data_IF_267861980613
#
_entry.id   IF_267861980613
#
_cell.length_a   1.000
_cell.length_b   1.000
_cell.length_c   1.000
_cell.angle_alpha   90.00
_cell.angle_beta   90.00
_cell.angle_gamma   90.00
#
_symmetry.space_group_name_H-M   'P 1'
#
loop_
_entity.id
_entity.type
_entity.pdbx_description
1 polymer ?
#
# COMPACT_ATOMS: atom_id res chain seq x y z
N UNK A 1 -16.18 -57.29 -1.88
CA UNK A 1 -15.78 -56.39 -1.30
C UNK A 1 -15.72 -54.87 -1.81
N UNK A 2 -16.02 -54.01 -1.15
CA UNK A 2 -15.94 -52.75 -1.22
C UNK A 2 -14.82 -51.85 -1.34
N UNK A 3 -14.57 -51.13 -2.11
CA UNK A 3 -13.50 -50.35 -2.27
C UNK A 3 -13.98 -48.67 -2.22
N UNK A 4 -13.27 -48.31 -1.05
CA UNK A 4 -13.34 -47.40 -0.51
C UNK A 4 -12.58 -45.91 -1.37
N UNK A 5 -13.09 -45.28 -2.33
CA UNK A 5 -12.50 -44.25 -3.16
C UNK A 5 -12.47 -43.39 -2.34
N UNK A 6 -11.55 -42.74 -1.39
CA UNK A 6 -11.24 -41.77 -0.24
C UNK A 6 -10.61 -40.56 -1.89
N UNK A 7 -11.77 -39.56 -1.91
CA UNK A 7 -11.74 -38.89 -2.55
C UNK A 7 -10.72 -37.84 -1.82
N UNK A 8 -9.41 -37.44 -2.44
CA UNK A 8 -8.50 -36.87 -1.76
C UNK A 8 -9.12 -35.44 -2.21
N UNK A 9 -9.66 -34.98 -1.65
CA UNK A 9 -9.73 -33.28 -1.54
C UNK A 9 -8.21 -32.75 -1.57
N UNK A 10 -8.29 -31.81 -2.97
CA UNK A 10 -6.80 -31.54 -2.92
C UNK A 10 -7.08 -30.20 -2.34
N UNK A 11 -6.69 -29.99 -1.01
CA UNK A 11 -5.99 -28.17 -0.49
C UNK A 11 -5.56 -27.65 -1.53
N UNK A 12 -5.73 -26.93 -2.25
CA UNK A 12 -5.16 -26.31 -3.08
C UNK A 12 -4.23 -25.33 -2.34
N UNK A 13 -2.94 -25.86 -2.61
CA UNK A 13 -1.50 -24.89 -1.50
C UNK A 13 -1.21 -23.53 -2.38
N UNK A 14 -1.89 -22.80 -2.22
CA UNK A 14 -1.57 -21.17 -3.00
C UNK A 14 0.33 -21.41 -2.64
N UNK A 15 0.66 -20.95 -3.79
CA UNK A 15 2.07 -20.71 -4.01
C UNK A 15 2.02 -19.76 -4.44
N UNK A 16 3.17 -18.75 -4.65
CA UNK A 16 3.29 -17.76 -5.49
C UNK A 16 4.19 -17.79 -6.78
N UNK A 17 3.94 -17.69 -7.85
CA UNK A 17 4.79 -17.49 -8.77
C UNK A 17 6.37 -16.44 -8.37
N UNK A 18 7.57 -17.14 -9.56
CA UNK A 18 8.45 -16.23 -9.15
C UNK A 18 8.20 -15.00 -9.36
N UNK A 19 8.55 -13.64 -8.32
CA UNK A 19 9.23 -12.75 -8.68
C UNK A 19 8.70 -12.02 -9.82
N UNK A 20 8.47 -11.46 -10.69
CA UNK A 20 8.26 -10.53 -12.02
C UNK A 20 8.53 -8.88 -12.02
N UNK A 21 8.45 -8.37 -12.81
CA UNK A 21 8.47 -6.91 -12.79
C UNK A 21 7.40 -6.58 -13.80
N UNK A 22 6.89 -5.29 -14.13
CA UNK A 22 6.93 -4.54 -15.40
C UNK A 22 7.39 -3.27 -15.25
N UNK A 23 7.89 -2.23 -16.41
CA UNK A 23 8.07 -1.15 -16.83
C UNK A 23 7.02 -0.49 -17.15
N UNK A 24 6.28 0.57 -16.73
CA UNK A 24 5.26 0.97 -16.78
C UNK A 24 5.68 2.60 -17.70
N UNK A 25 5.37 2.81 -18.95
CA UNK A 25 4.88 3.79 -19.39
C UNK A 25 4.35 5.52 -18.32
N UNK A 26 5.51 6.17 -17.99
CA UNK A 26 4.62 7.40 -17.50
C UNK A 26 5.15 8.65 -18.51
N UNK A 27 4.49 9.64 -17.60
CA UNK A 27 4.75 11.01 -17.95
C UNK A 27 5.76 11.22 -18.24
N UNK A 28 6.94 10.76 -17.06
CA UNK A 28 8.42 10.96 -16.01
C UNK A 28 9.20 9.70 -16.49
N UNK A 29 9.14 9.11 -16.99
CA UNK A 29 9.67 7.62 -17.52
C UNK A 29 9.31 6.44 -16.89
N UNK A 30 9.89 5.15 -17.66
CA UNK A 30 9.23 3.54 -17.08
C UNK A 30 9.21 4.03 -15.74
N UNK A 31 8.29 3.38 -15.01
CA UNK A 31 7.73 3.34 -13.61
C UNK A 31 8.25 1.42 -13.07
N UNK A 32 9.33 0.62 -12.83
CA UNK A 32 9.44 -0.44 -12.62
C UNK A 32 8.42 -0.60 -11.27
N UNK A 33 7.39 -1.78 -11.52
CA UNK A 33 6.67 -1.99 -10.39
C UNK A 33 6.43 -3.70 -10.54
N UNK A 34 6.91 -4.26 -8.98
CA UNK A 34 7.03 -5.53 -9.18
C UNK A 34 6.09 -6.43 -8.46
N UNK A 35 5.84 -7.81 -9.17
CA UNK A 35 4.26 -8.13 -9.41
C UNK A 35 4.83 -9.55 -8.37
N UNK A 36 3.81 -9.59 -7.58
CA UNK A 36 3.46 -10.82 -6.57
C UNK A 36 2.21 -11.60 -7.34
N UNK A 37 2.26 -12.79 -7.93
CA UNK A 37 0.94 -13.62 -8.40
C UNK A 37 0.76 -14.61 -7.98
N UNK A 38 -0.54 -15.05 -7.14
CA UNK A 38 -0.78 -16.20 -6.67
C UNK A 38 -0.79 -17.18 -7.80
N UNK A 39 0.29 -18.71 -7.68
CA UNK A 39 -0.49 -19.38 -8.98
C UNK A 39 -1.36 -20.35 -9.23
N UNK A 40 -1.48 -21.00 -10.41
CA UNK A 40 -3.02 -21.12 -10.17
C UNK A 40 -3.85 -20.45 -11.31
N UNK A 41 -4.52 -21.50 -12.33
CA UNK A 41 -5.95 -20.43 -13.25
C UNK A 41 -6.91 -19.98 -12.81
N UNK A 42 -6.45 -18.50 -12.31
CA UNK A 42 -7.71 -17.67 -12.00
C UNK A 42 -7.45 -16.22 -11.76
N UNK A 43 -8.20 -15.05 -11.68
CA UNK A 43 -8.24 -14.08 -11.78
C UNK A 43 -8.63 -13.65 -9.94
N UNK A 44 -7.65 -12.67 -9.80
CA UNK A 44 -7.39 -12.41 -8.45
C UNK A 44 -7.77 -11.17 -7.93
N UNK A 45 -8.24 -10.60 -6.68
CA UNK A 45 -8.75 -9.04 -6.44
C UNK A 45 -7.03 -8.60 -6.13
N UNK A 46 -6.63 -7.40 -6.74
CA UNK A 46 -5.36 -7.21 -6.91
C UNK A 46 -4.99 -5.85 -5.72
N UNK A 47 -4.22 -5.34 -5.33
CA UNK A 47 -3.69 -4.81 -4.20
C UNK A 47 -2.26 -4.00 -4.93
N UNK A 48 -2.51 -2.33 -4.73
CA UNK A 48 -1.03 -1.44 -5.16
C UNK A 48 -0.48 -1.65 -3.66
N UNK A 49 0.61 -1.75 -3.78
CA UNK A 49 1.09 -2.04 -2.30
C UNK A 49 2.70 -0.58 -2.14
N UNK A 50 2.22 0.15 -1.84
CA UNK A 50 3.12 1.10 -1.76
C UNK A 50 4.25 1.38 -0.52
N UNK A 51 5.34 1.65 -0.82
CA UNK A 51 6.44 1.06 0.66
C UNK A 51 6.52 2.61 1.22
N UNK A 52 7.56 2.17 1.88
CA UNK A 52 8.21 3.39 3.06
C UNK A 52 8.77 4.52 1.93
N UNK A 53 9.85 5.15 2.34
CA UNK A 53 10.52 5.87 1.41
C UNK A 53 11.94 5.19 1.07
N UNK A 54 12.26 4.17 1.60
CA UNK A 54 13.07 3.21 0.88
C UNK A 54 13.30 2.52 -0.27
N UNK A 55 11.67 2.46 -0.66
CA UNK A 55 11.50 1.53 -1.92
C UNK A 55 11.03 0.23 -1.39
N UNK A 56 12.17 -1.06 -2.14
CA UNK A 56 11.42 -2.25 -2.14
C UNK A 56 12.52 -2.90 -1.62
N UNK A 57 12.17 -2.77 0.06
CA UNK A 57 13.31 -3.56 1.05
C UNK A 57 12.81 -4.37 1.37
N UNK A 58 13.68 -5.33 1.92
CA UNK A 58 13.02 -6.80 2.37
C UNK A 58 11.88 -6.80 3.60
N UNK A 59 11.72 -6.24 4.53
CA UNK A 59 10.21 -5.80 4.84
C UNK A 59 9.10 -5.47 3.69
N UNK A 60 8.89 -4.92 2.93
CA UNK A 60 8.30 -4.52 1.79
C UNK A 60 7.98 -5.93 1.51
N UNK A 61 9.18 -6.41 0.71
CA UNK A 61 8.85 -7.88 -0.21
C UNK A 61 7.97 -9.04 0.65
N UNK A 62 8.38 -9.36 1.91
CA UNK A 62 8.06 -10.04 2.77
C UNK A 62 6.40 -9.95 3.15
N UNK A 63 5.91 -8.62 3.31
CA UNK A 63 4.89 -8.25 3.15
C UNK A 63 4.17 -8.46 1.97
N UNK A 64 4.33 -7.87 0.81
CA UNK A 64 4.09 -8.49 -0.53
C UNK A 64 3.78 -10.11 -0.71
N UNK A 65 4.69 -10.58 -0.22
CA UNK A 65 4.46 -11.94 -0.60
C UNK A 65 3.30 -12.67 0.61
N UNK A 66 3.21 -12.31 1.77
CA UNK A 66 2.62 -12.60 2.36
C UNK A 66 0.46 -12.35 2.38
N UNK A 67 0.71 -11.28 1.31
CA UNK A 67 -0.49 -10.87 0.90
C UNK A 67 -0.94 -12.06 -0.66
N UNK A 68 0.09 -11.96 -1.48
CA UNK A 68 -0.30 -12.89 -2.41
C UNK A 68 -0.07 -13.95 -2.02
N UNK A 69 -0.05 -14.65 -1.32
CA UNK A 69 -0.08 -15.88 -0.34
C UNK A 69 -1.58 -15.87 0.30
N UNK A 70 -1.92 -14.77 0.47
CA UNK A 70 -3.77 -15.31 0.69
C UNK A 70 -4.37 -15.17 -0.62
N UNK A 71 -4.12 -15.09 -1.64
CA UNK A 71 -4.64 -14.71 -3.03
C UNK A 71 -4.91 -13.66 -3.66
N UNK A 72 -4.21 -12.60 -3.19
CA UNK A 72 -4.15 -11.21 -4.06
C UNK A 72 -2.91 -11.10 -4.91
N UNK A 73 -3.19 -10.43 -6.60
CA UNK A 73 -2.64 -10.21 -6.87
C UNK A 73 -1.85 -8.32 -6.24
N UNK A 74 -0.17 -8.54 -6.17
CA UNK A 74 0.35 -7.73 -5.36
C UNK A 74 1.13 -6.99 -6.35
N UNK A 75 1.00 -5.48 -6.31
CA UNK A 75 1.95 -4.94 -7.30
C UNK A 75 2.60 -3.62 -6.66
N UNK A 76 4.00 -3.31 -6.17
CA UNK A 76 4.41 -2.74 -5.82
C UNK A 76 5.36 -1.56 -6.36
N UNK A 77 5.18 -0.74 -6.86
CA UNK A 77 5.60 0.13 -7.71
C UNK A 77 6.71 1.19 -6.51
N UNK A 78 8.16 1.44 -7.84
CA UNK A 78 9.10 1.76 -7.32
C UNK A 78 9.02 3.63 -7.97
N UNK A 79 8.33 4.37 -6.31
CA UNK A 79 8.10 5.29 -6.55
C UNK A 79 8.78 6.39 -6.89
N UNK A 80 9.97 6.36 -6.82
CA UNK A 80 11.21 7.28 -7.19
C UNK A 80 11.58 7.01 -8.60
N UNK A 81 10.75 6.50 -9.48
CA UNK A 81 11.49 5.88 -10.62
C UNK A 81 11.77 7.34 -11.83
N UNK A 82 12.05 8.40 -11.33
CA UNK A 82 12.07 9.87 -11.79
C UNK A 82 13.52 9.99 -11.53
N UNK A 83 13.83 9.63 -10.46
CA UNK A 83 15.23 9.92 -9.79
C UNK A 83 16.24 8.99 -9.21
N UNK A 84 15.78 7.64 -9.24
CA UNK A 84 16.68 6.48 -9.12
C UNK A 84 16.45 5.69 -10.44
N UNK A 85 18.11 4.74 -10.16
CA UNK A 85 17.90 3.93 -11.07
C UNK A 85 16.68 2.70 -11.12
N UNK A 86 16.17 2.14 -11.51
CA UNK A 86 15.53 0.88 -11.55
C UNK A 86 16.06 -0.23 -10.52
N UNK A 87 15.16 -0.67 -9.68
CA UNK A 87 16.16 -2.05 -8.39
C UNK A 87 16.77 -0.79 -7.56
N UNK A 88 16.56 0.64 -7.18
CA UNK A 88 17.33 0.82 -6.09
C UNK A 88 16.45 0.78 -4.81
N UNK A 89 17.42 0.52 -3.80
CA UNK A 89 16.95 -0.30 -2.54
C UNK A 89 17.75 1.46 -1.41
N UNK A 90 16.67 1.69 -0.59
CA UNK A 90 17.86 2.89 0.20
C UNK A 90 17.80 2.48 1.31
N UNK A 91 18.73 2.07 2.18
CA UNK A 91 19.31 1.48 3.41
C UNK A 91 19.04 2.04 4.49
N UNK A 92 18.43 1.18 5.37
CA UNK A 92 17.67 1.68 6.77
C UNK A 92 18.65 2.47 7.72
N UNK A 93 19.62 3.89 7.67
CA UNK A 93 20.37 4.39 8.02
C UNK A 93 20.57 5.52 7.92
N UNK A 94 21.10 6.51 8.34
CA UNK A 94 21.26 8.01 8.17
C UNK A 94 20.84 8.42 6.56
N UNK A 95 21.59 8.04 5.82
CA UNK A 95 22.11 8.44 4.40
C UNK A 95 21.08 7.90 3.42
N UNK A 96 20.08 6.53 3.69
CA UNK A 96 18.95 6.24 3.34
C UNK A 96 17.85 6.94 3.66
N UNK A 97 18.02 7.80 4.45
CA UNK A 97 16.71 8.27 5.62
C UNK A 97 16.64 9.43 4.91
N UNK A 98 17.79 10.21 4.59
CA UNK A 98 18.03 11.58 4.20
C UNK A 98 17.92 11.61 2.51
N UNK A 99 18.36 10.59 1.97
CA UNK A 99 17.90 10.53 0.45
C UNK A 99 16.56 10.17 0.22
N UNK A 100 15.96 9.81 0.98
CA UNK A 100 14.76 9.05 0.79
C UNK A 100 13.77 10.66 1.17
N UNK A 101 14.16 11.01 2.39
CA UNK A 101 13.15 12.47 2.53
C UNK A 101 13.44 13.27 1.13
N UNK A 102 14.64 13.60 0.92
CA UNK A 102 14.23 14.53 0.02
C UNK A 102 13.61 14.20 -1.12
N UNK A 103 13.79 12.53 -1.59
CA UNK A 103 13.14 11.96 -3.02
C UNK A 103 11.69 12.51 -2.36
N UNK A 104 10.94 12.43 -1.36
CA UNK A 104 10.15 12.44 -0.84
C UNK A 104 9.44 14.22 -1.24
N UNK A 105 10.15 14.73 -0.93
CA UNK A 105 10.20 16.39 -0.96
C UNK A 105 10.65 16.98 -2.40
N UNK A 106 11.03 16.21 -3.32
CA UNK A 106 11.12 16.94 -4.71
C UNK A 106 10.46 16.56 -5.75
N UNK A 107 9.76 15.06 -5.66
CA UNK A 107 8.79 14.43 -6.03
C UNK A 107 7.58 15.59 -6.07
N UNK A 108 6.76 15.80 -7.11
CA UNK A 108 5.50 16.72 -7.46
C UNK A 108 4.45 15.58 -6.92
N UNK A 109 3.67 15.70 -6.18
CA UNK A 109 2.20 15.58 -6.19
C UNK A 109 1.82 14.88 -7.26
N UNK A 110 1.47 15.91 -8.35
CA UNK A 110 0.96 15.17 -9.53
C UNK A 110 1.43 14.28 -10.40
N UNK A 111 2.95 13.73 -9.55
CA UNK A 111 3.22 12.71 -10.52
C UNK A 111 2.87 11.54 -10.13
N UNK A 112 2.91 11.76 -8.76
CA UNK A 112 2.44 10.43 -8.02
C UNK A 112 1.31 10.10 -8.14
N UNK A 113 0.32 10.91 -8.20
CA UNK A 113 -1.28 10.90 -9.11
C UNK A 113 -1.27 10.35 -10.12
N UNK A 114 -0.65 10.79 -11.23
CA UNK A 114 -0.57 10.32 -12.52
C UNK A 114 0.32 8.83 -12.51
N UNK A 115 1.23 8.54 -12.13
CA UNK A 115 1.85 6.85 -11.08
C UNK A 115 0.74 6.16 -11.13
N UNK A 116 -0.16 7.14 -10.15
CA UNK A 116 -1.10 5.83 -9.60
C UNK A 116 -2.41 5.62 -10.30
N UNK A 117 -2.24 6.57 -11.69
CA UNK A 117 -3.79 6.06 -12.65
C UNK A 117 -3.26 5.09 -13.42
N UNK A 118 -2.03 5.45 -13.86
CA UNK A 118 -1.29 4.24 -14.85
C UNK A 118 -1.44 2.92 -14.29
N UNK A 119 -0.68 2.75 -13.01
CA UNK A 119 -0.91 1.33 -12.38
C UNK A 119 -2.52 1.33 -11.83
N UNK A 120 -3.16 1.77 -11.68
CA UNK A 120 -4.60 1.71 -11.18
C UNK A 120 -5.28 0.58 -12.46
N UNK A 121 -4.97 1.63 -13.66
CA UNK A 121 -5.67 0.90 -15.06
C UNK A 121 -5.00 0.08 -15.42
N UNK A 122 -3.62 -0.32 -15.13
CA UNK A 122 -2.80 -1.65 -15.99
C UNK A 122 -3.07 -2.60 -15.15
N UNK A 123 -3.56 -2.51 -13.88
CA UNK A 123 -4.07 -3.63 -13.18
C UNK A 123 -5.28 -4.50 -12.95
N UNK A 124 -6.17 -3.21 -12.86
CA UNK A 124 -7.64 -3.21 -13.76
C UNK A 124 -7.83 -4.23 -14.97
N UNK A 125 -6.69 -4.10 -15.93
CA UNK A 125 -6.64 -4.85 -17.13
C UNK A 125 -5.95 -6.28 -17.08
N UNK A 126 -5.14 -6.25 -15.95
CA UNK A 126 -4.50 -7.02 -15.75
C UNK A 126 -5.21 -8.63 -16.25
N UNK A 127 -4.44 -9.65 -16.73
CA UNK A 127 -4.89 -10.87 -16.87
C UNK A 127 -5.62 -11.50 -16.10
N UNK A 128 -4.46 -11.48 -15.13
CA UNK A 128 -4.32 -12.34 -13.93
C UNK A 128 -5.34 -11.19 -12.39
N UNK A 129 -5.94 -10.06 -12.94
CA UNK A 129 -6.90 -9.59 -12.15
C UNK A 129 -8.41 -9.61 -12.02
N UNK A 130 -9.10 -9.44 -11.09
CA UNK A 130 -10.52 -9.52 -10.99
C UNK A 130 -11.27 -8.38 -11.53
N UNK A 131 -10.24 -7.40 -11.57
CA UNK A 131 -10.48 -6.22 -12.20
C UNK A 131 -11.14 -5.01 -10.94
N UNK A 132 -11.06 -5.49 -9.33
CA UNK A 132 -11.23 -5.17 -8.89
C UNK A 132 -9.87 -4.60 -8.27
N UNK A 133 -9.54 -3.47 -7.65
CA UNK A 133 -8.13 -2.85 -7.77
C UNK A 133 -7.94 -1.85 -6.18
N UNK A 134 -7.51 -2.76 -4.95
CA UNK A 134 -7.26 -2.02 -3.60
C UNK A 134 -5.96 -1.32 -3.77
N UNK A 135 -5.41 -0.18 -2.83
CA UNK A 135 -4.68 0.43 -2.43
C UNK A 135 -3.94 0.05 -0.72
N UNK A 136 -2.77 -0.05 -0.89
CA UNK A 136 -2.13 -0.60 0.50
C UNK A 136 -1.34 0.17 0.94
N UNK A 137 -0.71 0.95 1.87
CA UNK A 137 0.57 1.47 1.98
C UNK A 137 1.28 1.69 3.58
N UNK A 138 2.03 1.86 3.83
CA UNK A 138 2.82 2.50 4.95
C UNK A 138 3.76 3.56 5.06
N UNK A 139 3.37 4.17 5.88
CA UNK A 139 4.34 5.44 6.02
C UNK A 139 4.26 6.39 4.70
N UNK A 140 4.99 6.55 3.87
CA UNK A 140 4.97 7.46 3.07
C UNK A 140 3.72 6.71 2.28
N UNK A 141 3.96 5.66 1.80
CA UNK A 141 3.26 4.57 0.93
C UNK A 141 2.17 4.37 1.21
N UNK A 142 1.92 4.32 3.23
CA UNK A 142 0.35 5.10 3.74
C UNK A 142 -0.46 6.24 2.76
N UNK A 143 0.43 7.27 2.72
CA UNK A 143 0.15 8.84 1.98
C UNK A 143 -0.72 8.50 0.82
N UNK A 144 0.60 7.64 0.01
CA UNK A 144 0.10 7.63 -1.62
C UNK A 144 -1.01 6.80 -2.48
N UNK A 145 -1.02 5.95 -1.00
CA UNK A 145 -2.25 4.65 -0.74
C UNK A 145 -3.51 5.42 -0.61
N UNK A 146 -3.72 6.49 -0.10
CA UNK A 146 -4.97 7.31 0.19
C UNK A 146 -5.15 8.13 -1.43
N UNK A 147 -3.92 8.97 -1.58
CA UNK A 147 -3.96 9.69 -3.00
C UNK A 147 -4.37 8.40 -4.13
N UNK A 148 -3.97 7.31 -4.46
CA UNK A 148 -4.29 6.60 -5.46
C UNK A 148 -5.93 6.18 -4.98
N UNK A 149 -6.62 6.07 -3.30
CA UNK A 149 -7.65 5.94 -3.26
C UNK A 149 -8.70 6.77 -4.41
N UNK A 150 -8.39 8.19 -4.68
CA UNK A 150 -8.79 9.26 -5.42
C UNK A 150 -8.98 8.77 -6.92
N UNK A 151 -8.34 7.61 -7.39
CA UNK A 151 -8.85 7.11 -8.86
C UNK A 151 -10.12 6.43 -8.88
N UNK A 152 -10.27 6.42 -10.04
CA UNK A 152 -11.49 6.00 -10.53
C UNK A 152 -11.59 3.96 -10.32
N UNK A 153 -10.45 4.31 -10.70
CA UNK A 153 -10.37 2.28 -10.68
C UNK A 153 -10.20 1.76 -9.27
N UNK A 154 -9.67 1.87 -8.59
CA UNK A 154 -9.69 1.95 -7.05
C UNK A 154 -10.49 1.84 -5.91
N UNK A 155 -10.72 0.90 -5.47
CA UNK A 155 -12.39 -0.05 -5.19
C UNK A 155 -11.99 0.41 -3.36
N UNK A 156 -10.87 0.10 -2.48
CA UNK A 156 -10.44 0.11 -1.49
C UNK A 156 -8.97 0.96 -1.05
N UNK A 157 -8.99 1.54 0.08
CA UNK A 157 -7.35 1.90 0.30
C UNK A 157 -7.25 1.26 1.99
N UNK A 158 -6.34 0.85 2.31
CA UNK A 158 -5.41 0.95 3.53
C UNK A 158 -4.47 1.36 3.59
N UNK A 159 -4.40 2.34 4.62
CA UNK A 159 -3.38 3.21 5.14
C UNK A 159 -2.68 3.16 6.32
N UNK A 160 -2.08 2.59 6.65
CA UNK A 160 -1.01 2.48 8.17
C UNK A 160 -0.13 3.51 7.98
N UNK A 161 -0.17 4.38 9.32
CA UNK A 161 0.80 5.09 9.49
C UNK A 161 1.21 6.52 8.42
N UNK A 162 0.18 6.86 7.93
CA UNK A 162 0.37 7.72 6.96
C UNK A 162 1.16 8.78 6.67
N UNK A 163 2.03 9.26 6.48
CA UNK A 163 2.25 10.79 7.05
C UNK A 163 2.21 11.57 6.39
N UNK A 164 2.35 13.01 6.68
CA UNK A 164 2.01 14.43 5.85
C UNK A 164 0.52 14.66 5.60
N UNK A 165 -0.04 13.90 5.38
CA UNK A 165 -1.78 14.31 5.09
C UNK A 165 -2.25 15.12 6.46
N UNK A 166 -2.07 15.67 7.43
CA UNK A 166 -2.79 16.44 8.56
C UNK A 166 -1.88 17.83 8.15
N UNK A 167 -0.54 17.47 8.05
CA UNK A 167 0.42 18.75 7.63
C UNK A 167 0.37 19.73 6.46
N UNK A 168 -0.38 18.46 4.98
CA UNK A 168 -0.25 19.07 4.14
C UNK A 168 0.96 19.22 2.96
N UNK A 169 2.00 18.05 3.32
CA UNK A 169 3.87 18.66 3.45
C UNK A 169 4.06 17.95 1.94
N UNK A 170 3.65 16.68 2.02
CA UNK A 170 3.55 15.53 1.17
C UNK A 170 4.16 16.36 -0.54
N UNK A 171 5.34 16.07 -1.02
CA UNK A 171 6.07 16.56 -2.04
C UNK A 171 6.41 17.87 -2.64
N UNK A 172 7.20 18.34 -3.56
CA UNK A 172 7.63 19.83 -4.06
C UNK A 172 6.67 20.47 -3.34
N UNK A 173 7.53 21.71 -2.82
CA UNK A 173 6.30 23.07 -2.34
C UNK A 173 6.07 22.16 -1.04
N UNK A 174 5.89 21.31 -0.52
CA UNK A 174 5.15 20.80 0.26
C UNK A 174 3.79 21.41 0.82
N UNK A 175 3.45 21.30 0.04
CA UNK A 175 1.56 22.04 -0.47
C UNK A 175 0.89 20.82 -1.07
N UNK A 176 0.82 19.94 -0.72
CA UNK A 176 0.21 18.74 -0.75
C UNK A 176 -2.08 19.20 -0.38
N UNK A 177 -3.13 18.77 -1.46
CA UNK A 177 -4.34 19.13 -1.27
C UNK A 177 -5.09 17.99 -0.52
N UNK A 178 -4.75 16.83 0.05
CA UNK A 178 -5.41 15.32 0.44
C UNK A 178 -6.08 15.23 1.32
N UNK A 179 -5.89 16.60 2.27
CA UNK A 179 -7.14 17.02 3.11
C UNK A 179 -8.48 17.41 2.25
N UNK A 180 -8.43 18.25 1.36
CA UNK A 180 -9.41 18.85 0.97
C UNK A 180 -9.99 17.46 -0.34
N UNK A 181 -9.13 16.46 -0.78
CA UNK A 181 -9.76 15.92 -1.65
C UNK A 181 -10.37 14.23 -0.85
N UNK A 182 -10.31 14.21 0.32
CA UNK A 182 -11.65 13.81 0.59
C UNK A 182 -13.07 14.59 -0.08
N UNK A 183 -13.13 15.59 -0.18
CA UNK A 183 -14.49 15.79 -0.44
C UNK A 183 -15.29 14.82 -1.87
N UNK A 184 -16.58 14.48 -1.69
CA UNK A 184 -17.33 13.34 -2.53
C UNK A 184 -15.94 11.98 -2.48
N UNK A 185 -15.57 11.95 -1.58
CA UNK A 185 -14.43 10.47 -2.35
C UNK A 185 -16.00 9.48 -1.91
N UNK A 186 -15.78 8.18 -2.40
CA UNK A 186 -16.79 6.93 -2.53
C UNK A 186 -16.32 6.02 -1.66
N UNK A 187 -14.80 5.98 -1.95
CA UNK A 187 -14.04 5.05 -1.83
C UNK A 187 -13.54 4.32 -0.04
N UNK A 188 -14.20 3.29 0.41
CA UNK A 188 -13.93 3.15 1.60
C UNK A 188 -12.42 3.54 2.33
N UNK A 189 -12.02 3.62 3.22
CA UNK A 189 -10.98 3.70 3.82
C UNK A 189 -10.51 2.96 4.98
N UNK A 190 -9.43 2.03 5.55
CA UNK A 190 -9.04 1.85 6.49
C UNK A 190 -7.91 2.48 7.23
N UNK A 191 -7.82 3.24 8.18
CA UNK A 191 -6.54 4.33 8.90
C UNK A 191 -6.26 3.07 9.91
N UNK A 192 -4.45 2.87 9.91
CA UNK A 192 -4.19 2.45 11.39
C UNK A 192 -2.55 2.82 11.41
N UNK A 193 -2.58 3.44 13.14
CA UNK A 193 -1.97 4.29 13.68
C UNK A 193 -1.06 3.71 14.47
N UNK A 194 0.03 4.08 14.83
CA UNK A 194 0.78 4.56 15.95
C UNK A 194 0.37 5.39 16.96
N UNK A 195 -0.52 5.17 18.65
CA UNK A 195 -0.16 6.69 19.38
C UNK A 195 1.18 7.30 19.75
N UNK A 196 2.12 6.11 19.63
CA UNK A 196 3.86 6.60 20.33
C UNK A 196 4.55 7.41 18.98
N UNK A 197 3.56 7.50 17.51
CA UNK A 197 4.11 8.02 16.46
C UNK A 197 4.62 9.48 16.71
N UNK A 198 5.56 9.66 16.35
CA UNK A 198 6.40 11.11 16.65
C UNK A 198 6.04 12.05 15.41
N UNK A 199 5.91 11.24 13.96
CA UNK A 199 5.33 11.49 12.31
C UNK A 199 3.85 12.32 12.32
N UNK A 200 3.00 11.37 13.21
CA UNK A 200 1.72 12.19 13.03
C UNK A 200 0.94 12.17 14.22
N UNK A 201 1.08 13.15 14.93
CA UNK A 201 0.76 13.49 16.40
C UNK A 201 -0.60 13.03 16.83
N UNK A 202 -0.99 13.24 17.92
CA UNK A 202 -2.76 12.95 18.33
C UNK A 202 -3.86 14.67 17.36
N UNK A 203 -3.30 15.15 17.56
CA UNK A 203 -3.38 16.16 16.88
C UNK A 203 -3.83 16.18 15.42
N UNK A 204 -2.98 15.77 14.54
CA UNK A 204 -2.55 15.24 13.37
C UNK A 204 -3.63 14.03 12.96
N UNK A 205 -4.15 12.77 13.57
CA UNK A 205 -5.02 12.03 13.59
C UNK A 205 -6.10 12.41 13.91
N UNK A 206 -6.36 13.50 14.30
CA UNK A 206 -8.14 14.27 15.13
C UNK A 206 -8.15 15.08 13.98
N UNK A 207 -7.79 15.41 12.90
CA UNK A 207 -7.50 16.44 12.15
C UNK A 207 -8.07 15.81 10.77
N UNK A 208 -7.35 14.65 10.58
CA UNK A 208 -7.74 13.52 9.25
C UNK A 208 -9.10 13.20 10.10
N UNK A 209 -9.27 12.52 11.17
CA UNK A 209 -10.46 11.74 11.11
C UNK A 209 -11.91 12.83 11.49
N UNK A 210 -11.47 14.25 11.53
CA UNK A 210 -12.29 15.45 11.80
C UNK A 210 -13.08 15.57 10.40
N UNK A 211 -11.94 15.67 9.83
CA UNK A 211 -12.33 15.82 7.89
C UNK A 211 -13.42 14.45 6.89
N UNK A 212 -12.55 13.05 7.50
CA UNK A 212 -13.19 12.44 6.75
C UNK A 212 -14.79 12.27 7.20
N UNK A 213 -15.20 12.72 8.71
CA UNK A 213 -16.59 12.55 9.20
C UNK A 213 -17.52 14.20 8.69
N UNK A 214 -16.88 15.09 8.63
CA UNK A 214 -17.19 15.92 7.79
C UNK A 214 -17.36 16.04 6.33
N UNK A 215 -17.04 15.25 5.81
CA UNK A 215 -17.32 14.79 4.33
C UNK A 215 -18.33 13.15 4.73
N UNK A 216 -18.48 13.17 5.47
CA UNK A 216 -19.25 11.70 5.55
C UNK A 216 -18.41 10.28 4.83
N UNK A 217 -17.52 10.41 5.09
CA UNK A 217 -16.93 9.60 4.24
C UNK A 217 -16.52 7.98 4.86
N UNK A 218 -17.24 6.71 3.94
CA UNK A 218 -16.98 5.50 4.81
C UNK A 218 -15.24 4.75 5.17
N UNK A 219 -15.03 4.95 6.67
CA UNK A 219 -14.12 4.49 7.02
C UNK A 219 -13.79 3.64 7.91
N UNK A 220 -12.88 3.03 8.41
CA UNK A 220 -12.28 2.21 9.46
C UNK A 220 -11.32 2.72 10.16
N UNK A 221 -11.45 2.92 11.48
CA UNK A 221 -10.12 3.50 12.32
C UNK A 221 -9.58 2.90 13.43
N UNK A 222 -8.32 2.71 13.65
CA UNK A 222 -7.54 1.40 14.33
C UNK A 222 -6.04 2.27 14.92
N UNK A 223 -6.22 2.20 16.55
CA UNK A 223 -5.12 3.25 16.78
C UNK A 223 -4.50 2.12 17.87
N UNK A 224 -2.71 1.96 17.63
CA UNK A 224 -2.36 0.86 18.45
C UNK A 224 -1.66 1.55 19.79
N UNK A 225 -1.07 0.89 20.42
CA UNK A 225 0.30 1.35 21.47
C UNK A 225 1.18 1.12 21.00
N UNK A 226 2.11 1.32 19.88
CA UNK A 226 2.93 1.41 18.98
C UNK A 226 4.01 2.80 19.21
N UNK A 227 4.84 2.40 17.79
CA UNK A 227 5.33 3.88 17.46
C UNK A 227 5.12 3.99 15.96
N UNK A 228 5.88 5.00 14.92
CA UNK A 228 6.06 4.57 13.73
C UNK A 228 6.53 3.29 12.79
N UNK A 229 6.22 2.95 11.89
CA UNK A 229 6.65 1.59 11.59
C UNK A 229 6.99 0.23 12.03
N UNK A 230 6.00 0.40 12.84
CA UNK A 230 5.23 -1.01 14.45
C UNK A 230 5.48 -2.12 13.15
N UNK A 231 5.37 -2.23 11.83
CA UNK A 231 5.12 -3.63 11.01
C UNK A 231 6.53 -3.87 10.37
N UNK A 232 7.12 -2.86 10.11
CA UNK A 232 8.57 -2.98 9.74
C UNK A 232 9.42 -4.31 10.65
N UNK A 233 9.63 -5.85 10.25
CA UNK A 233 10.25 -6.85 10.84
C UNK A 233 11.82 -6.43 10.85
N UNK A 234 12.55 -5.40 10.53
CA UNK A 234 13.75 -5.03 10.33
C UNK A 234 13.86 -3.61 11.81
N UNK A 235 14.42 -3.69 12.28
CA UNK A 235 14.57 -2.40 13.37
C UNK A 235 14.03 -2.67 14.68
N UNK A 236 14.12 -1.94 15.79
CA UNK A 236 13.79 -1.59 16.97
C UNK A 236 12.31 -1.35 17.46
N UNK A 237 11.73 -0.96 16.53
CA UNK A 237 10.10 -0.39 16.39
C UNK A 237 9.09 -1.54 15.87
N UNK A 238 9.43 -2.81 15.53
CA UNK A 238 8.66 -3.50 14.92
C UNK A 238 7.93 -4.50 16.33
N UNK A 239 6.04 -4.33 16.14
CA UNK A 239 5.92 -5.03 17.35
C UNK A 239 5.02 -6.07 16.70
N UNK A 240 5.96 -7.41 16.94
CA UNK A 240 4.83 -8.67 16.32
C UNK A 240 3.90 -8.90 16.36
N UNK A 241 3.32 -8.79 17.64
CA UNK A 241 1.72 -9.21 17.93
C UNK A 241 0.81 -8.04 17.30
N UNK A 242 1.39 -6.57 17.57
CA UNK A 242 0.61 -5.51 16.24
C UNK A 242 0.20 -5.97 14.67
N UNK A 243 1.43 -6.41 14.38
CA UNK A 243 2.10 -6.40 12.70
C UNK A 243 1.19 -7.84 12.43
N UNK A 244 0.67 -9.07 12.98
CA UNK A 244 -0.13 -10.01 12.88
C UNK A 244 -1.39 -9.27 13.30
N UNK A 245 -1.86 -8.49 14.40
CA UNK A 245 -3.31 -8.42 13.79
C UNK A 245 -3.87 -7.48 13.40
N UNK A 246 -2.93 -6.39 12.60
CA UNK A 246 -2.86 -5.78 11.50
C UNK A 246 -2.92 -6.28 9.95
N UNK A 247 -2.26 -7.39 10.02
CA UNK A 247 -2.59 -8.29 8.97
C UNK A 247 -3.59 -9.16 9.25
N UNK A 248 -4.31 -9.68 9.58
CA UNK A 248 -6.01 -9.87 9.86
C UNK A 248 -6.92 -9.43 9.81
N UNK A 249 -6.67 -7.67 10.02
CA UNK A 249 -7.51 -6.76 9.91
C UNK A 249 -7.79 -6.23 8.21
N UNK A 250 -6.21 -6.48 7.76
CA UNK A 250 -5.99 -5.68 6.51
C UNK A 250 -6.50 -6.94 5.30
N UNK A 251 -6.54 -7.81 5.74
CA UNK A 251 -6.90 -9.46 5.03
C UNK A 251 -8.54 -9.29 4.86
N UNK A 252 -8.99 -8.77 6.15
CA UNK A 252 -10.59 -8.91 6.07
C UNK A 252 -11.18 -7.74 5.66
N UNK A 253 -10.77 -6.61 5.56
CA UNK A 253 -10.71 -5.26 4.83
C UNK A 253 -10.97 -5.43 3.15
N UNK A 254 -9.78 -6.12 2.76
CA UNK A 254 -9.66 -6.61 1.54
C UNK A 254 -10.74 -7.34 1.14
N UNK A 255 -10.90 -8.62 2.10
CA UNK A 255 -11.47 -9.77 1.72
C UNK A 255 -13.07 -9.15 1.46
N UNK A 256 -13.43 -8.17 1.99
CA UNK A 256 -14.74 -7.73 2.33
C UNK A 256 -15.16 -6.66 0.96
N UNK A 257 -13.49 -6.20 0.39
CA UNK A 257 -14.05 -5.07 -0.61
C UNK A 257 -13.71 -5.62 -1.68
N UNK A 258 -13.19 -6.05 -1.67
CA UNK A 258 -12.41 -6.64 -3.30
C UNK A 258 -12.92 -7.95 -3.59
N UNK A 259 -13.08 -8.72 -3.00
CA UNK A 259 -13.99 -10.24 -3.51
C UNK A 259 -15.45 -10.43 -3.55
#
# INVERSE_FOLDING_TARGET
MSLWMVAFIGVAIMTIEPETFVDLPTARGPMRTHLFIPTGEGRHPTVIFYSEIYQMTGPIRRMALALAGHGFLVAVPEVYHEFEAPGTVLAYDVAGTERGNELKFTKEVASSDDDAAVLSQYLAAHPRSSGKVGSFGVCLGGHLAVRAGFQPDVSAVAAFYPTDIHSGTLGAGKCDDTLARFEGVTTPFMFVWGRQDPHVPLEGRRAIAARLDEVEAEYEWHEFNAAHAFLRDEGPRYNPDIARLCMDLLLRFFGEKLR
#
